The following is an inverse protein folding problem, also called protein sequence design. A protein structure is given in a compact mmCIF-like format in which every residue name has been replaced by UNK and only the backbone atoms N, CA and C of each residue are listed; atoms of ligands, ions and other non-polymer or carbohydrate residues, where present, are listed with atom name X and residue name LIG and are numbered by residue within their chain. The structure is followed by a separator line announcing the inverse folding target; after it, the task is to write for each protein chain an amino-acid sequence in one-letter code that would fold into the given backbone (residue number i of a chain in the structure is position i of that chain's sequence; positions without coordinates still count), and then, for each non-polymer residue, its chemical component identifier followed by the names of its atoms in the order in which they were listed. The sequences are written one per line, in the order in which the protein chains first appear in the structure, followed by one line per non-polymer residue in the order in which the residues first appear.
data_IF_113609361959
#
_entry.id   IF_113609361959
#
_cell.length_a   1.000
_cell.length_b   1.000
_cell.length_c   1.000
_cell.angle_alpha   90.00
_cell.angle_beta   90.00
_cell.angle_gamma   90.00
#
_symmetry.space_group_name_H-M   'P 1'
#
loop_
_entity.id
_entity.type
_entity.pdbx_description
1 polymer ?
#
# COMPACT_ATOMS: atom_id res chain seq x y z
N UNK A 1 15.38 1.13 -20.35
CA UNK A 1 13.78 1.67 -19.85
C UNK A 1 13.10 1.57 -20.64
N UNK A 2 12.09 1.66 -20.08
CA UNK A 2 10.70 1.08 -20.58
C UNK A 2 9.41 2.38 -20.63
N UNK A 3 8.99 2.52 -21.11
CA UNK A 3 8.23 4.05 -21.48
C UNK A 3 6.25 3.74 -20.62
N UNK A 4 6.39 2.60 -20.23
CA UNK A 4 4.97 2.02 -19.52
C UNK A 4 4.96 3.00 -18.73
N UNK A 5 3.61 3.70 -18.64
CA UNK A 5 2.80 4.50 -17.67
C UNK A 5 3.76 5.72 -17.83
N UNK A 6 4.24 6.31 -18.99
CA UNK A 6 4.82 8.02 -19.70
C UNK A 6 3.85 8.40 -20.59
N UNK A 7 3.03 7.84 -21.22
CA UNK A 7 2.31 8.36 -22.28
C UNK A 7 0.57 7.83 -22.03
N UNK A 8 -0.15 8.56 -22.64
CA UNK A 8 -1.51 8.58 -22.74
C UNK A 8 -2.19 6.98 -23.28
N UNK A 9 -1.23 6.44 -24.16
CA UNK A 9 -1.56 5.17 -24.66
C UNK A 9 -0.74 4.02 -23.75
N UNK A 10 0.08 4.19 -23.10
CA UNK A 10 0.77 3.25 -22.03
C UNK A 10 0.24 3.43 -20.64
N UNK A 11 -0.65 4.43 -20.21
CA UNK A 11 -1.23 5.01 -19.08
C UNK A 11 -2.00 3.84 -18.11
N UNK A 12 -2.42 2.72 -19.02
CA UNK A 12 -2.28 1.41 -18.02
C UNK A 12 -1.82 0.59 -17.64
N UNK A 13 -0.14 0.54 -18.34
CA UNK A 13 0.60 -0.52 -17.46
C UNK A 13 1.23 0.68 -16.01
N UNK A 14 1.87 -1.00 -15.23
CA UNK A 14 2.12 -0.62 -14.39
C UNK A 14 3.70 -1.11 -14.25
N UNK A 15 4.31 0.18 -14.07
CA UNK A 15 6.39 -0.44 -14.31
C UNK A 15 6.86 -1.05 -13.50
N UNK A 16 7.37 -2.21 -13.26
CA UNK A 16 8.25 -3.18 -12.91
C UNK A 16 9.42 -2.67 -11.84
N UNK A 17 9.61 -1.24 -11.73
CA UNK A 17 10.55 -0.64 -11.16
C UNK A 17 10.09 0.30 -9.96
N UNK A 18 8.72 0.51 -9.81
CA UNK A 18 8.16 1.26 -9.21
C UNK A 18 7.55 1.01 -7.76
N UNK A 19 8.40 1.20 -6.63
CA UNK A 19 8.31 0.95 -5.66
C UNK A 19 6.73 0.82 -5.13
N UNK A 20 6.17 2.23 -5.55
CA UNK A 20 4.49 2.48 -5.26
C UNK A 20 4.13 0.90 -6.24
N UNK A 21 4.21 0.73 -6.77
CA UNK A 21 3.58 -0.51 -7.59
C UNK A 21 3.64 -2.34 -6.89
N UNK A 22 5.36 -2.17 -6.16
CA UNK A 22 5.25 -3.08 -5.79
C UNK A 22 4.37 -3.40 -4.25
N UNK A 23 4.57 -2.51 -3.69
CA UNK A 23 3.81 -2.12 -2.41
C UNK A 23 2.39 -2.22 -2.71
N UNK A 24 1.40 -1.81 -3.64
CA UNK A 24 0.27 -1.56 -3.79
C UNK A 24 0.12 -2.73 -4.54
N UNK A 25 0.55 -3.94 -4.56
CA UNK A 25 0.29 -5.20 -5.03
C UNK A 25 0.06 -5.60 -3.83
N UNK A 26 0.44 -5.82 -2.77
CA UNK A 26 0.57 -6.55 -1.49
C UNK A 26 -0.78 -5.92 -1.09
N UNK A 27 -1.24 -4.29 -1.26
CA UNK A 27 -1.89 -4.04 -0.46
C UNK A 27 -3.46 -4.02 -1.41
N UNK A 28 -3.20 -4.82 -2.54
CA UNK A 28 -4.36 -4.97 -3.63
C UNK A 28 -4.74 -6.27 -3.89
N UNK A 29 -3.76 -6.96 -4.51
CA UNK A 29 -3.65 -8.06 -4.93
C UNK A 29 -4.25 -9.49 -3.58
N UNK A 30 -3.18 -9.33 -2.67
CA UNK A 30 -3.29 -9.66 -1.83
C UNK A 30 -4.94 -9.72 -1.16
N UNK A 31 -5.11 -8.72 -0.05
CA UNK A 31 -6.93 -8.48 -0.49
C UNK A 31 -7.77 -9.48 -1.53
N UNK A 32 -7.68 -8.86 -2.83
CA UNK A 32 -8.15 -9.56 -3.49
C UNK A 32 -8.46 -11.17 -3.33
N UNK A 33 -7.33 -11.78 -3.17
CA UNK A 33 -6.80 -13.45 -3.41
C UNK A 33 -7.44 -13.51 -1.86
N UNK A 34 -7.65 -12.80 -1.18
CA UNK A 34 -8.03 -13.60 0.28
C UNK A 34 -9.27 -13.48 0.72
N UNK A 35 -9.88 -12.86 -0.19
CA UNK A 35 -11.91 -12.16 -0.60
C UNK A 35 -12.12 -13.38 -1.69
N UNK A 36 -11.44 -13.96 -2.16
CA UNK A 36 -11.45 -14.98 -3.28
C UNK A 36 -11.75 -16.41 -1.91
N UNK A 37 -10.54 -16.54 -1.01
CA UNK A 37 -9.90 -17.36 -0.39
C UNK A 37 -11.53 -17.71 1.10
N UNK A 38 -11.79 -16.45 1.26
CA UNK A 38 -12.81 -16.62 2.38
C UNK A 38 -14.39 -17.16 1.72
N UNK A 39 -14.37 -17.11 0.67
CA UNK A 39 -15.71 -17.40 -0.34
C UNK A 39 -16.53 -16.22 -0.19
N UNK A 40 -15.84 -15.06 -0.21
CA UNK A 40 -16.97 -13.46 0.04
C UNK A 40 -17.53 -13.44 -1.74
N UNK A 41 -16.75 -13.71 -2.58
CA UNK A 41 -16.87 -13.36 -3.93
C UNK A 41 -17.30 -13.98 -4.83
N UNK A 42 -17.71 -15.31 -4.60
CA UNK A 42 -18.63 -16.41 -4.58
C UNK A 42 -17.13 -17.17 -6.06
N UNK A 43 -16.26 -16.60 -5.99
CA UNK A 43 -15.52 -17.15 -7.13
C UNK A 43 -14.26 -18.43 -6.23
N UNK A 44 -13.98 -19.57 -7.26
CA UNK A 44 -13.68 -20.35 -7.07
C UNK A 44 -11.78 -20.17 -6.86
N UNK A 45 -11.00 -20.63 -5.75
CA UNK A 45 -9.81 -20.06 -5.50
C UNK A 45 -8.93 -20.80 -6.91
N UNK A 46 -9.36 -21.82 -7.84
CA UNK A 46 -8.54 -22.29 -8.33
C UNK A 46 -8.99 -21.52 -9.69
N UNK A 47 -9.69 -20.51 -10.16
CA UNK A 47 -9.78 -20.18 -11.42
C UNK A 47 -8.98 -18.78 -11.42
N UNK A 48 -8.46 -18.48 -10.33
CA UNK A 48 -8.17 -16.78 -10.27
C UNK A 48 -6.45 -16.90 -10.69
N UNK A 49 -5.62 -16.24 -11.23
CA UNK A 49 -4.47 -16.28 -11.61
C UNK A 49 -4.10 -14.82 -12.21
N UNK A 50 -3.44 -14.23 -11.00
CA UNK A 50 -2.62 -12.97 -11.11
C UNK A 50 -1.80 -13.13 -12.42
N UNK A 51 -1.39 -12.28 -13.45
CA UNK A 51 -0.73 -12.26 -14.25
C UNK A 51 1.13 -11.59 -13.93
N UNK A 52 2.10 -12.31 -14.16
CA UNK A 52 3.39 -11.97 -13.30
C UNK A 52 3.99 -10.83 -14.07
N UNK A 53 4.75 -9.97 -13.27
CA UNK A 53 5.43 -9.00 -14.45
C UNK A 53 6.55 -9.75 -14.94
N UNK A 54 6.96 -9.09 -16.01
CA UNK A 54 7.86 -9.09 -16.72
C UNK A 54 9.43 -9.57 -15.73
N UNK A 55 9.45 -8.72 -14.78
CA UNK A 55 10.60 -9.04 -14.13
C UNK A 55 10.42 -9.79 -13.08
N UNK A 56 11.18 -10.18 -11.55
CA UNK A 56 11.40 -10.17 -10.30
C UNK A 56 10.21 -10.99 -10.00
N UNK A 57 9.80 -11.96 -10.57
CA UNK A 57 8.56 -12.82 -10.32
C UNK A 57 8.44 -13.46 -9.33
N UNK A 58 9.57 -14.08 -9.06
CA UNK A 58 9.74 -14.98 -7.44
C UNK A 58 9.61 -13.84 -6.15
N UNK A 59 9.50 -12.94 -6.47
CA UNK A 59 9.17 -12.09 -5.42
C UNK A 59 7.95 -11.70 -4.96
N UNK A 60 6.97 -11.97 -5.89
CA UNK A 60 4.93 -12.27 -5.62
C UNK A 60 4.74 -13.27 -5.76
N UNK A 61 3.26 -13.20 -5.28
CA UNK A 61 2.72 -14.82 -5.47
C UNK A 61 1.32 -14.08 -5.94
N UNK A 62 0.68 -15.31 -6.60
CA UNK A 62 -0.50 -14.85 -7.78
C UNK A 62 -1.39 -15.46 -7.77
N UNK A 63 -1.70 -16.45 -6.75
CA UNK A 63 -2.76 -17.56 -6.62
C UNK A 63 -3.24 -17.43 -5.14
N UNK A 64 -4.22 -17.85 -5.26
CA UNK A 64 -4.90 -18.24 -3.68
C UNK A 64 -3.47 -19.23 -2.92
N UNK A 65 -3.10 -20.11 -3.43
CA UNK A 65 -2.65 -21.51 -2.75
C UNK A 65 -0.96 -20.58 -2.81
N UNK A 66 -0.55 -19.85 -3.51
CA UNK A 66 0.79 -19.44 -3.65
C UNK A 66 1.15 -18.23 -2.60
N UNK A 67 0.15 -17.71 -2.48
CA UNK A 67 -0.25 -16.47 -1.67
C UNK A 67 -0.71 -16.78 -0.41
N UNK A 68 -0.97 -18.16 0.72
CA UNK A 68 -1.20 -18.47 1.89
C UNK A 68 0.08 -19.22 1.88
N UNK A 69 1.18 -19.91 1.04
CA UNK A 69 2.13 -20.68 1.20
C UNK A 69 2.93 -18.94 1.88
N UNK A 70 2.90 -18.40 0.97
CA UNK A 70 4.26 -17.20 0.76
C UNK A 70 3.73 -16.96 2.07
N UNK A 71 2.51 -16.29 2.58
CA UNK A 71 2.48 -14.82 3.44
C UNK A 71 1.35 -15.51 4.20
N UNK A 72 1.10 -16.48 5.14
CA UNK A 72 -0.13 -17.09 5.48
C UNK A 72 -0.80 -16.19 6.50
N UNK A 73 0.11 -15.71 7.43
CA UNK A 73 -0.54 -14.69 8.12
C UNK A 73 -1.15 -13.39 8.11
N UNK A 74 -1.15 -13.09 6.59
CA UNK A 74 -1.32 -11.35 6.30
C UNK A 74 -2.47 -12.08 5.51
N UNK A 75 -2.90 -13.14 4.66
CA UNK A 75 -3.74 -13.82 4.09
C UNK A 75 -4.97 -14.36 5.33
N UNK A 76 -4.50 -14.82 5.92
CA UNK A 76 -5.75 -15.01 7.56
C UNK A 76 -6.30 -14.39 7.73
N UNK A 77 -5.22 -12.82 8.05
CA UNK A 77 -5.72 -11.69 8.33
C UNK A 77 -6.96 -10.69 7.65
N UNK A 78 -6.61 -10.80 6.42
CA UNK A 78 -7.70 -10.79 5.16
C UNK A 78 -8.68 -11.77 5.49
N UNK A 79 -8.83 -12.84 5.28
CA UNK A 79 -9.69 -13.86 5.27
C UNK A 79 -10.58 -13.88 6.52
N UNK A 80 -9.82 -13.00 7.69
CA UNK A 80 -10.85 -12.81 8.88
C UNK A 80 -11.41 -11.96 8.88
N UNK A 81 -10.93 -10.68 8.25
CA UNK A 81 -11.80 -9.42 7.83
C UNK A 81 -12.59 -9.52 7.58
N UNK A 82 -12.65 -10.59 6.02
CA UNK A 82 -14.12 -10.59 4.95
C UNK A 82 -14.87 -11.62 5.78
N UNK A 83 -14.52 -12.38 6.47
CA UNK A 83 -15.50 -13.24 7.10
C UNK A 83 -16.20 -12.75 8.52
N UNK A 84 -15.54 -11.41 9.24
CA UNK A 84 -16.23 -10.94 10.00
C UNK A 84 -17.09 -9.83 9.46
N UNK A 85 -17.19 -9.33 8.42
CA UNK A 85 -17.52 -8.59 7.54
C UNK A 85 -19.40 -9.35 7.31
N UNK A 86 -19.42 -10.36 7.30
CA UNK A 86 -20.56 -11.53 6.77
C UNK A 86 -21.38 -11.79 7.61
N UNK A 87 -20.73 -11.52 9.34
CA UNK A 87 -21.63 -11.64 10.60
C UNK A 87 -22.77 -11.09 10.53
N UNK A 88 -23.45 -11.14 11.36
CA UNK A 88 -24.95 -10.14 11.58
C UNK A 88 -24.04 -9.73 12.94
N UNK A 89 -23.31 -9.95 13.84
CA UNK A 89 -22.91 -8.80 15.10
C UNK A 89 -21.47 -7.98 14.56
N UNK A 90 -21.58 -8.20 13.55
CA UNK A 90 -20.21 -7.22 13.21
C UNK A 90 -20.61 -5.54 13.59
N UNK A 91 -19.86 -4.63 14.37
CA UNK A 91 -19.66 -3.36 14.32
C UNK A 91 -18.93 -2.64 13.64
N UNK A 92 -18.64 -1.45 13.81
CA UNK A 92 -17.81 -0.52 12.85
C UNK A 92 -16.13 -1.28 13.45
N UNK A 93 -15.97 -0.90 15.01
CA UNK A 93 -14.71 -1.24 15.56
C UNK A 93 -13.89 -2.34 14.95
N UNK A 94 -14.94 -3.11 15.22
CA UNK A 94 -14.25 -4.77 15.02
C UNK A 94 -13.93 -4.99 13.59
N UNK A 95 -14.52 -3.84 12.38
CA UNK A 95 -14.18 -4.05 11.43
C UNK A 95 -12.63 -3.18 10.81
N UNK A 96 -13.06 -2.05 11.60
CA UNK A 96 -11.57 -1.40 11.60
C UNK A 96 -10.53 -1.99 12.06
N UNK A 97 -10.67 -2.32 13.14
CA UNK A 97 -9.03 -3.17 13.59
C UNK A 97 -8.89 -4.14 13.31
N UNK A 98 -9.85 -5.22 12.17
CA UNK A 98 -9.50 -6.26 11.68
C UNK A 98 -8.49 -6.00 10.17
N UNK A 99 -9.46 -4.53 9.47
CA UNK A 99 -8.95 -4.19 8.61
C UNK A 99 -7.49 -3.18 8.54
N UNK A 100 -7.18 -2.77 9.69
CA UNK A 100 -6.02 -2.55 9.45
C UNK A 100 -5.20 -3.25 10.37
N UNK A 101 -5.23 -4.23 10.99
CA UNK A 101 -4.46 -5.81 11.50
C UNK A 101 -4.00 -6.21 9.64
N UNK A 102 -5.03 -6.44 9.14
CA UNK A 102 -4.44 -6.99 7.71
C UNK A 102 -4.10 -6.24 6.84
N UNK A 103 -4.71 -4.98 6.86
CA UNK A 103 -3.29 -3.87 5.60
C UNK A 103 -2.40 -3.70 6.68
N UNK A 104 -1.95 -3.59 7.59
CA UNK A 104 -0.42 -3.23 7.91
C UNK A 104 0.37 -4.26 7.93
N UNK A 105 0.04 -5.61 7.98
CA UNK A 105 0.25 -6.75 7.90
C UNK A 105 0.62 -7.05 6.21
N UNK A 106 0.14 -6.43 5.58
CA UNK A 106 0.76 -6.39 4.15
C UNK A 106 1.47 -5.77 3.85
N UNK A 107 2.26 -4.65 4.24
CA UNK A 107 3.21 -3.68 4.14
C UNK A 107 4.53 -4.42 4.48
N UNK A 108 4.44 -5.32 5.61
CA UNK A 108 5.47 -6.02 6.42
C UNK A 108 6.61 -6.46 5.09
N UNK A 109 6.38 -7.65 4.32
CA UNK A 109 7.57 -8.27 3.30
C UNK A 109 7.77 -6.97 2.72
N UNK A 110 6.77 -6.28 1.61
CA UNK A 110 7.27 -4.97 0.46
C UNK A 110 7.99 -3.94 0.85
N UNK A 111 7.75 -3.43 2.35
CA UNK A 111 8.59 -2.59 2.91
C UNK A 111 10.38 -2.71 3.11
N UNK A 112 10.09 -3.91 2.93
CA UNK A 112 11.73 -4.44 3.29
C UNK A 112 12.37 -5.20 2.26
N UNK A 113 11.51 -5.38 1.22
CA UNK A 113 12.11 -6.84 0.16
C UNK A 113 12.11 -5.63 -1.03
N UNK A 114 11.52 -4.63 -1.05
CA UNK A 114 12.00 -3.64 -2.92
C UNK A 114 12.78 -2.62 -2.46
N UNK A 115 13.64 -2.64 -1.18
CA UNK A 115 14.54 -1.23 -0.96
C UNK A 115 14.93 -0.95 -1.92
N UNK A 116 15.51 -2.06 -2.85
CA UNK A 116 16.46 -1.60 -4.30
C UNK A 116 15.63 -0.59 -5.25
N UNK A 117 14.23 -0.40 -4.98
CA UNK A 117 13.47 -0.01 -6.37
C UNK A 117 13.56 1.77 -5.79
N UNK A 118 13.98 2.11 -4.52
CA UNK A 118 14.25 3.35 -4.27
C UNK A 118 15.71 4.43 -5.10
N UNK A 119 16.73 3.08 -5.83
CA UNK A 119 17.70 3.67 -6.84
C UNK A 119 17.00 4.44 -7.97
N UNK A 120 15.76 3.83 -8.07
CA UNK A 120 15.11 4.45 -8.88
C UNK A 120 13.90 5.97 -9.42
N UNK A 121 13.95 6.06 -7.61
CA UNK A 121 14.10 7.85 -7.37
C UNK A 121 14.96 8.76 -6.47
N UNK A 122 14.40 9.97 -6.49
CA UNK A 122 15.07 10.95 -6.15
C UNK A 122 15.35 10.73 -4.33
N UNK A 123 16.30 11.18 -4.13
CA UNK A 123 15.97 11.28 -2.00
C UNK A 123 14.68 11.77 -1.73
N UNK A 124 14.38 12.50 -1.59
CA UNK A 124 13.66 13.02 -1.39
C UNK A 124 12.02 12.34 -1.87
N UNK A 125 11.73 11.54 -2.77
CA UNK A 125 10.68 10.54 -2.72
C UNK A 125 10.59 9.57 -2.27
N UNK A 126 11.84 8.69 -2.52
CA UNK A 126 12.48 7.81 -1.66
C UNK A 126 12.24 7.44 0.25
N UNK A 127 12.68 8.69 0.67
CA UNK A 127 12.61 9.51 1.97
C UNK A 127 10.88 9.31 2.46
N UNK A 128 10.11 10.18 1.25
CA UNK A 128 8.47 10.15 1.09
C UNK A 128 7.99 8.93 1.43
N UNK A 129 8.34 7.87 0.29
CA UNK A 129 7.98 6.49 0.41
C UNK A 129 8.08 5.95 1.71
N UNK A 130 9.49 6.08 2.40
CA UNK A 130 9.67 4.94 3.68
C UNK A 130 8.66 5.82 4.50
N UNK A 131 8.87 7.25 4.78
CA UNK A 131 8.27 7.86 5.81
C UNK A 131 6.39 7.32 5.40
N UNK A 132 5.73 7.54 4.55
CA UNK A 132 4.74 7.23 4.55
C UNK A 132 3.92 5.71 4.98
N UNK A 133 4.88 4.57 4.53
CA UNK A 133 5.25 3.28 5.20
C UNK A 133 4.97 3.27 6.53
N UNK A 134 5.91 4.06 7.34
CA UNK A 134 5.49 4.38 8.56
C UNK A 134 4.50 4.66 9.21
N UNK A 135 4.07 5.93 8.40
CA UNK A 135 3.15 6.58 9.23
C UNK A 135 2.07 5.33 9.75
N UNK A 136 1.50 5.16 8.01
CA UNK A 136 0.47 3.84 7.74
C UNK A 136 0.40 3.23 9.15
N UNK A 137 1.45 2.48 9.82
CA UNK A 137 1.36 1.78 11.19
C UNK A 137 0.98 2.33 12.28
N UNK A 138 1.25 3.56 12.05
CA UNK A 138 0.73 4.77 13.44
C UNK A 138 -1.00 4.74 13.12
N UNK A 139 -1.37 5.63 12.19
CA UNK A 139 -2.72 5.58 11.17
C UNK A 139 -3.36 4.05 11.78
N UNK A 140 -2.17 2.96 11.45
CA UNK A 140 -3.21 1.54 11.84
C UNK A 140 -3.50 1.40 13.38
N UNK A 141 -2.22 1.63 13.97
CA UNK A 141 -2.23 1.62 15.54
C UNK A 141 -3.64 2.20 16.14
N UNK A 142 -4.01 3.44 15.31
CA UNK A 142 -4.80 4.55 16.19
C UNK A 142 -6.34 4.30 14.83
N UNK A 143 -6.34 3.21 14.42
CA UNK A 143 -7.45 2.88 13.82
C UNK A 143 -8.20 3.66 13.61
N UNK A 144 -7.34 4.17 12.42
CA UNK A 144 -8.08 6.00 11.81
C UNK A 144 -9.36 5.09 11.20
N UNK A 145 -10.41 5.59 10.75
CA UNK A 145 -11.82 5.24 10.05
C UNK A 145 -10.98 5.49 8.75
N UNK A 146 -11.17 4.33 7.37
CA UNK A 146 -10.62 4.99 6.23
C UNK A 146 -12.42 4.54 4.96
N UNK A 147 -13.03 5.38 5.50
CA UNK A 147 -14.19 6.03 4.94
C UNK A 147 -13.69 6.20 3.67
N UNK A 148 -14.81 6.56 2.53
CA UNK A 148 -14.43 7.40 1.27
C UNK A 148 -13.96 8.93 1.40
N UNK A 149 -15.13 9.72 2.43
CA UNK A 149 -14.79 10.89 2.87
C UNK A 149 -13.52 10.70 3.92
N UNK A 150 -13.10 10.29 4.44
CA UNK A 150 -11.65 10.03 5.19
C UNK A 150 -10.49 10.28 4.35
N UNK A 151 -10.61 9.09 4.13
CA UNK A 151 -9.76 8.90 2.46
C UNK A 151 -9.44 9.97 1.22
N UNK A 152 -10.62 10.38 0.92
CA UNK A 152 -10.63 11.62 -0.32
C UNK A 152 -9.94 13.09 0.94
N UNK A 153 -9.93 13.35 2.05
CA UNK A 153 -9.37 14.33 3.20
C UNK A 153 -8.18 13.76 3.20
N UNK A 154 -7.42 12.54 3.40
CA UNK A 154 -5.98 12.36 3.72
C UNK A 154 -5.84 12.86 1.76
N UNK A 155 -5.71 12.46 1.23
CA UNK A 155 -5.38 12.19 -0.23
C UNK A 155 -5.23 13.27 -0.51
N UNK A 156 -5.63 14.37 0.08
CA UNK A 156 -5.80 16.09 -0.70
C UNK A 156 -4.39 16.34 0.31
N UNK A 157 -4.08 15.76 1.04
CA UNK A 157 -2.85 16.38 1.93
C UNK A 157 -1.36 15.47 0.96
N UNK A 158 -1.51 14.69 0.16
CA UNK A 158 -0.41 13.86 -0.27
C UNK A 158 0.30 14.84 -1.85
N UNK A 159 1.70 14.25 -2.39
CA UNK A 159 2.45 14.94 -3.34
C UNK A 159 1.18 14.83 -4.61
N UNK A 160 1.03 15.56 -5.14
CA UNK A 160 0.16 15.50 -6.57
C UNK A 160 0.84 15.08 -7.80
N UNK A 161 2.33 14.81 -7.46
CA UNK A 161 3.34 14.01 -7.99
C UNK A 161 4.29 13.46 -7.55
N UNK A 162 5.47 13.00 -7.97
CA UNK A 162 6.69 12.17 -7.99
C UNK A 162 7.62 13.45 -7.00
N UNK A 163 8.29 13.59 -6.17
CA UNK A 163 9.08 14.30 -5.68
C UNK A 163 10.30 14.39 -6.45
N UNK A 164 10.88 15.44 -6.98
CA UNK A 164 12.44 15.76 -7.05
C UNK A 164 13.39 16.34 -6.21
N UNK A 165 15.00 15.98 -6.83
CA UNK A 165 15.96 16.20 -5.55
C UNK A 165 16.06 18.22 -5.48
N UNK A 166 14.87 18.72 -6.12
CA UNK A 166 14.65 20.23 -5.87
C UNK A 166 13.58 20.51 -4.47
N UNK A 167 12.52 19.69 -4.30
CA UNK A 167 12.00 19.81 -3.89
C UNK A 167 12.33 19.91 -2.50
N UNK A 168 12.23 21.29 -1.77
CA UNK A 168 12.45 21.72 -0.23
C UNK A 168 11.41 21.93 0.35
N UNK A 169 10.90 20.91 1.12
CA UNK A 169 9.70 21.24 2.20
C UNK A 169 9.83 22.12 3.16
N UNK A 170 9.25 22.66 3.96
CA UNK A 170 7.74 22.83 3.31
C UNK A 170 7.88 24.03 2.18
N UNK A 171 8.44 24.02 1.56
CA UNK A 171 8.79 25.53 0.32
C UNK A 171 8.65 24.46 -0.90
N UNK A 172 8.09 23.68 -1.33
CA UNK A 172 7.73 23.48 -2.58
C UNK A 172 6.39 24.50 -3.34
N UNK A 173 7.02 25.11 -4.33
CA UNK A 173 6.01 26.03 -4.51
C UNK A 173 4.49 25.71 -5.75
N UNK A 174 4.89 24.87 -5.94
CA UNK A 174 3.18 23.83 -6.67
C UNK A 174 2.64 23.28 -6.08
N UNK A 175 2.78 23.04 -4.85
CA UNK A 175 2.17 22.23 -4.10
C UNK A 175 1.28 23.28 -2.42
N UNK A 176 0.56 22.93 -2.33
CA UNK A 176 -0.59 23.73 -1.44
C UNK A 176 -0.26 23.73 0.10
N UNK A 177 -0.53 24.57 0.68
CA UNK A 177 0.17 24.76 1.74
C UNK A 177 -0.40 23.68 2.81
N UNK A 178 -1.29 22.68 2.56
CA UNK A 178 -1.67 21.27 3.58
C UNK A 178 -0.93 20.23 2.77
N UNK A 179 -0.06 20.00 1.46
CA UNK A 179 0.61 19.12 1.57
C UNK A 179 1.76 19.56 2.09
N UNK A 180 2.64 20.59 1.60
CA UNK A 180 3.53 20.54 2.20
C UNK A 180 3.92 20.72 3.89
N UNK A 181 2.44 21.06 4.72
CA UNK A 181 2.78 20.26 6.34
C UNK A 181 2.87 19.07 6.54
N UNK A 182 1.87 18.26 5.18
CA UNK A 182 1.24 16.91 5.27
C UNK A 182 3.13 16.46 5.63
N UNK A 183 4.16 16.74 4.22
CA UNK A 183 5.26 15.75 3.93
C UNK A 183 6.28 16.19 5.18
N UNK A 184 6.07 17.25 5.94
CA UNK A 184 6.91 18.02 6.88
C UNK A 184 6.61 16.66 8.01
N UNK A 185 5.63 16.53 8.19
CA UNK A 185 4.53 16.18 9.49
C UNK A 185 5.15 14.49 9.04
N UNK A 186 5.73 13.85 8.08
CA UNK A 186 5.49 12.53 7.90
C UNK A 186 6.64 12.18 7.99
N UNK A 187 7.80 13.22 7.36
CA UNK A 187 9.00 13.38 7.52
C UNK A 187 9.47 13.64 9.22
N UNK A 188 8.77 14.17 9.37
CA UNK A 188 9.06 13.89 11.61
C UNK A 188 8.41 12.53 12.02
N UNK A 189 7.71 11.99 12.02
CA UNK A 189 7.24 10.57 12.00
C UNK A 189 8.03 9.33 12.22
N UNK A 190 8.84 9.73 10.52
CA UNK A 190 9.45 8.74 10.29
C UNK A 190 10.63 9.31 10.86
N UNK A 191 11.29 10.44 10.88
CA UNK A 191 12.54 10.89 11.58
C UNK A 191 12.26 9.71 13.45
N UNK A 192 11.44 10.24 14.05
CA UNK A 192 11.31 9.71 15.40
C UNK A 192 11.17 8.46 15.96
N UNK A 193 10.50 7.96 14.89
CA UNK A 193 10.74 6.33 14.78
C UNK A 193 12.07 5.39 14.70
N UNK A 194 12.67 6.18 13.57
CA UNK A 194 14.10 5.62 13.34
C UNK A 194 14.74 6.17 14.74
N UNK A 195 14.34 6.78 15.35
CA UNK A 195 15.19 7.30 16.76
C UNK A 195 14.96 5.93 17.97
N UNK A 196 13.74 5.36 17.95
CA UNK A 196 12.98 4.42 19.09
C UNK A 196 13.56 3.12 19.35
#
# INVERSE_FOLDING_TARGET
MTDCGKELEESLCVSVNSWWADVNYYLSVLPFLAAVDSGMTGLSPNQIMILPPLKDQMRFCYNVSDCRSALPKTMDKWRDFFQYMQLPSSDFDGLLKKLWDAHTSSLEYPTRAFVDRYDFYSDQEANFGENWAIVVYYLGAARLPTTLNRSHSFQRGLPTRVLDDTDITPFIPDFTPLQNKVLVTLKLFGNTDRLS
#
